data_IF_509818974496
#
_entry.id   IF_509818974496
#
_cell.length_a   1.000
_cell.length_b   1.000
_cell.length_c   1.000
_cell.angle_alpha   90.00
_cell.angle_beta   90.00
_cell.angle_gamma   90.00
#
_symmetry.space_group_name_H-M   'P 1'
#
loop_
_entity.id
_entity.type
_entity.pdbx_description
1 polymer ?
#
# COMPACT_ATOMS: atom_id res chain seq x y z
N UNK A 1 12.84 3.04 -30.30
CA UNK A 1 11.42 2.32 -30.10
C UNK A 1 11.04 2.10 -28.82
N UNK A 2 10.90 2.69 -28.27
CA UNK A 2 10.48 2.16 -26.76
C UNK A 2 9.62 0.91 -26.63
N UNK A 3 9.69 -0.02 -26.37
CA UNK A 3 8.97 -1.35 -25.84
C UNK A 3 8.08 -0.79 -25.08
N UNK A 4 6.37 -1.21 -25.72
CA UNK A 4 5.41 -1.00 -25.19
C UNK A 4 5.66 -1.24 -23.21
N UNK A 5 5.51 0.02 -22.61
CA UNK A 5 4.63 -0.74 -20.94
C UNK A 5 3.90 -1.64 -21.04
N UNK A 6 4.66 -2.26 -20.31
CA UNK A 6 3.42 -3.72 -19.47
C UNK A 6 2.83 -2.88 -18.22
N UNK A 7 1.56 -3.16 -18.99
CA UNK A 7 0.32 -2.43 -18.38
C UNK A 7 -0.34 -4.06 -17.80
N UNK A 8 0.31 -4.63 -17.69
CA UNK A 8 -0.42 -5.80 -17.23
C UNK A 8 -0.49 -6.02 -15.37
N UNK A 9 -1.53 -6.23 -14.74
CA UNK A 9 -1.51 -5.96 -13.42
C UNK A 9 -1.01 -7.41 -12.43
N UNK A 10 -0.30 -8.10 -13.15
CA UNK A 10 0.48 -9.68 -12.87
C UNK A 10 1.25 -9.46 -12.12
N UNK A 11 1.18 -9.43 -10.79
CA UNK A 11 1.85 -9.19 -9.36
C UNK A 11 3.29 -10.20 -9.86
N UNK A 12 4.67 -9.50 -10.59
CA UNK A 12 6.02 -10.29 -10.88
C UNK A 12 6.80 -10.06 -9.70
N UNK A 13 7.75 -11.12 -9.91
CA UNK A 13 8.63 -11.04 -8.75
C UNK A 13 9.77 -9.81 -9.49
N UNK A 14 10.26 -9.19 -8.31
CA UNK A 14 10.95 -8.08 -8.71
C UNK A 14 12.59 -8.21 -8.93
N UNK A 15 12.47 -8.78 -9.94
CA UNK A 15 14.13 -9.26 -10.52
C UNK A 15 14.90 -8.35 -10.84
N UNK A 16 14.85 -7.63 -12.27
CA UNK A 16 15.39 -6.10 -12.14
C UNK A 16 14.64 -5.54 -12.73
N UNK A 17 14.42 -4.25 -12.59
CA UNK A 17 13.27 -2.75 -12.58
C UNK A 17 14.07 -2.14 -14.07
N UNK A 18 14.34 -2.69 -15.19
CA UNK A 18 15.15 -1.49 -16.47
C UNK A 18 14.21 -0.66 -16.72
N UNK A 19 12.79 -1.20 -16.50
CA UNK A 19 11.96 -0.05 -17.45
C UNK A 19 11.94 1.39 -16.82
N UNK A 20 11.94 2.93 -17.51
CA UNK A 20 12.07 3.50 -17.42
C UNK A 20 10.53 3.64 -16.33
N UNK A 21 10.19 4.47 -15.21
CA UNK A 21 9.26 4.83 -14.76
C UNK A 21 8.52 6.05 -15.04
N UNK A 22 7.16 5.94 -15.84
CA UNK A 22 6.66 6.74 -16.55
C UNK A 22 5.98 8.16 -15.91
N UNK A 23 6.23 9.14 -15.79
CA UNK A 23 5.22 10.19 -15.20
C UNK A 23 3.73 10.45 -15.15
N UNK A 24 3.61 9.70 -14.46
CA UNK A 24 2.20 9.80 -14.42
C UNK A 24 1.77 10.24 -12.89
N UNK A 25 0.28 11.21 -12.54
CA UNK A 25 -0.41 11.03 -11.39
C UNK A 25 -1.29 10.12 -11.27
N UNK A 26 -1.12 8.83 -12.21
CA UNK A 26 -2.67 8.19 -11.87
C UNK A 26 -2.20 6.49 -11.71
N UNK A 27 -2.84 5.56 -11.54
CA UNK A 27 -2.47 4.22 -11.64
C UNK A 27 -2.48 3.87 -12.92
N UNK A 28 -1.56 2.57 -13.14
CA UNK A 28 -2.03 2.38 -14.71
C UNK A 28 -3.42 1.38 -14.96
N UNK A 29 -4.26 1.43 -14.25
CA UNK A 29 -5.63 1.03 -13.82
C UNK A 29 -6.19 1.19 -13.45
N UNK A 30 -7.50 1.25 -13.70
CA UNK A 30 -9.09 1.72 -13.20
C UNK A 30 -9.30 1.01 -11.90
N UNK A 31 -8.82 -0.23 -11.83
CA UNK A 31 -9.71 -1.55 -10.92
C UNK A 31 -8.31 -0.79 -9.19
N UNK A 32 -7.20 -0.07 -9.68
CA UNK A 32 -6.57 0.57 -8.16
C UNK A 32 -7.18 2.16 -8.16
N UNK A 33 -6.76 2.41 -6.86
CA UNK A 33 -7.75 3.75 -6.04
C UNK A 33 -6.89 4.60 -6.77
N UNK A 34 -6.97 5.90 -7.46
CA UNK A 34 -6.39 7.43 -7.44
C UNK A 34 -5.65 7.79 -6.37
N UNK A 35 -4.34 8.37 -6.07
CA UNK A 35 -3.85 9.04 -5.30
C UNK A 35 -5.14 10.24 -4.89
N UNK A 36 -5.14 10.59 -3.42
CA UNK A 36 -4.29 9.76 -2.38
C UNK A 36 -5.32 9.07 -1.58
N UNK A 37 -4.81 7.92 -1.21
CA UNK A 37 -5.86 6.86 -0.78
C UNK A 37 -5.09 6.09 0.55
N UNK A 38 -5.86 5.68 1.22
CA UNK A 38 -5.20 4.88 2.33
C UNK A 38 -5.39 3.11 2.03
N UNK A 39 -4.15 2.67 1.53
CA UNK A 39 -4.38 0.99 1.31
C UNK A 39 -3.83 0.34 2.22
N UNK A 40 -4.00 -0.41 3.26
CA UNK A 40 -4.02 -1.43 3.85
C UNK A 40 -3.60 -3.22 2.94
N UNK A 41 -2.48 -3.66 3.89
CA UNK A 41 -2.17 -4.95 2.71
C UNK A 41 -2.36 -5.68 4.03
N UNK A 42 -2.70 -7.05 4.35
CA UNK A 42 -2.90 -8.01 5.51
C UNK A 42 -2.49 -9.35 4.50
N UNK A 43 -1.47 -9.54 5.44
CA UNK A 43 -0.23 -10.12 4.02
C UNK A 43 0.87 -10.92 5.46
N UNK A 44 0.50 -12.13 6.16
CA UNK A 44 0.76 -13.32 6.68
C UNK A 44 2.47 -13.31 6.32
N UNK A 45 3.32 -13.92 7.18
CA UNK A 45 4.51 -14.19 6.93
C UNK A 45 5.15 -15.27 5.41
N UNK A 46 6.21 -14.98 4.51
CA UNK A 46 5.94 -15.56 3.55
C UNK A 46 5.12 -15.43 2.08
N UNK A 47 3.71 -14.53 2.45
CA UNK A 47 2.49 -14.42 1.52
C UNK A 47 2.98 -13.74 0.06
N UNK A 48 4.48 -12.98 0.22
CA UNK A 48 4.54 -12.47 -1.21
C UNK A 48 4.42 -10.49 -0.65
N UNK A 49 4.52 -10.26 0.17
CA UNK A 49 4.17 -8.84 1.32
C UNK A 49 5.22 -7.71 0.39
N UNK A 50 6.74 -7.97 0.39
CA UNK A 50 7.65 -6.84 -0.35
C UNK A 50 7.38 -7.07 -1.65
N UNK A 51 6.92 -8.33 -2.45
CA UNK A 51 6.66 -8.32 -3.86
C UNK A 51 5.47 -7.44 -4.04
N UNK A 52 4.20 -7.73 -3.47
CA UNK A 52 3.27 -6.71 -3.80
C UNK A 52 3.45 -5.32 -3.28
N UNK A 53 4.24 -5.21 -2.49
CA UNK A 53 4.76 -4.00 -2.06
C UNK A 53 5.34 -2.90 -3.26
N UNK A 54 6.35 -3.64 -3.58
CA UNK A 54 7.32 -3.34 -4.85
C UNK A 54 6.39 -3.04 -5.98
N UNK A 55 6.20 -3.64 -6.47
CA UNK A 55 4.53 -3.87 -7.83
C UNK A 55 3.94 -2.55 -7.68
N UNK A 56 3.52 -2.25 -6.65
CA UNK A 56 2.45 -1.04 -6.55
C UNK A 56 3.83 0.48 -6.73
N UNK A 57 4.34 0.27 -5.99
CA UNK A 57 5.25 1.25 -6.09
C UNK A 57 6.00 1.46 -7.51
N UNK A 58 6.50 0.42 -8.04
CA UNK A 58 7.33 0.63 -9.29
C UNK A 58 6.64 0.03 -10.51
N UNK A 59 5.31 -0.42 -10.71
CA UNK A 59 4.86 -0.74 -12.06
C UNK A 59 3.45 -0.46 -11.81
N UNK A 60 2.28 -0.05 -10.60
CA UNK A 60 1.12 0.49 -10.66
C UNK A 60 0.76 1.59 -10.41
N UNK A 61 1.81 2.41 -9.87
CA UNK A 61 1.88 3.18 -9.56
C UNK A 61 3.01 4.17 -9.84
N UNK A 62 3.45 4.23 -11.52
CA UNK A 62 4.52 4.59 -11.55
C UNK A 62 4.76 6.00 -11.50
N UNK A 63 5.83 6.50 -10.61
CA UNK A 63 6.20 8.18 -10.65
C UNK A 63 4.47 8.69 -10.30
N UNK A 64 3.87 8.14 -9.46
CA UNK A 64 2.45 9.22 -9.26
C UNK A 64 3.03 9.69 -7.65
N UNK A 65 3.76 9.82 -7.24
CA UNK A 65 4.45 10.67 -6.10
C UNK A 65 5.53 11.59 -6.26
N UNK A 66 5.88 12.54 -5.48
CA UNK A 66 7.14 13.50 -5.13
C UNK A 66 7.87 12.95 -4.56
N UNK A 67 7.35 12.51 -3.36
CA UNK A 67 8.13 12.40 -1.93
C UNK A 67 7.32 10.90 -1.44
N UNK A 68 8.17 10.03 -1.57
CA UNK A 68 8.07 8.55 -0.69
C UNK A 68 8.74 8.36 0.54
N UNK A 69 8.01 8.12 1.46
CA UNK A 69 8.38 7.99 3.48
C UNK A 69 8.49 6.49 3.58
N UNK A 70 9.29 5.47 3.37
CA UNK A 70 9.24 4.03 3.55
C UNK A 70 9.71 3.75 4.87
N UNK A 71 8.77 3.26 6.23
CA UNK A 71 9.04 2.99 7.64
C UNK A 71 8.83 1.66 7.19
N UNK A 72 10.14 0.71 8.09
CA UNK A 72 9.81 -0.83 8.14
C UNK A 72 11.30 -1.18 8.62
N UNK A 73 11.07 -1.71 10.01
CA UNK A 73 12.19 -2.29 10.59
C UNK A 73 13.30 -3.01 9.95
N UNK A 74 12.42 -3.55 8.90
CA UNK A 74 13.20 -4.52 7.78
C UNK A 74 13.76 -4.17 6.69
N UNK A 75 13.60 -2.93 6.23
CA UNK A 75 13.78 -2.53 4.92
C UNK A 75 15.31 -3.16 4.54
N UNK A 76 16.52 -2.64 5.50
CA UNK A 76 17.60 -2.87 5.15
C UNK A 76 18.08 -4.67 5.35
N UNK A 77 17.06 -5.47 5.61
CA UNK A 77 17.27 -7.01 6.05
C UNK A 77 16.88 -7.98 4.89
N UNK A 78 15.84 -7.24 4.21
CA UNK A 78 14.88 -8.33 3.19
C UNK A 78 15.33 -7.74 2.02
N UNK A 79 15.68 -9.27 1.14
CA UNK A 79 16.47 -9.43 -0.15
C UNK A 79 15.39 -8.66 -1.45
N UNK A 80 14.54 -8.36 -0.80
CA UNK A 80 13.05 -8.48 -2.08
C UNK A 80 13.02 -6.85 -1.76
N UNK A 81 12.67 -6.63 -0.86
CA UNK A 81 13.09 -4.78 -0.26
C UNK A 81 13.70 -3.96 -0.89
N UNK A 82 15.19 -4.50 -0.62
CA UNK A 82 16.01 -3.63 -1.00
C UNK A 82 16.26 -3.79 -2.43
N UNK A 83 16.23 -5.07 -2.72
CA UNK A 83 16.15 -5.11 -4.53
C UNK A 83 14.82 -3.81 -5.28
N UNK A 84 13.82 -3.72 -4.43
CA UNK A 84 12.93 -2.76 -5.62
C UNK A 84 13.15 -1.34 -4.92
N UNK A 85 13.74 -1.38 -3.49
CA UNK A 85 13.97 0.14 -3.28
C UNK A 85 15.42 0.65 -3.98
N UNK A 86 16.31 -0.07 -4.30
CA UNK A 86 17.53 0.45 -5.09
C UNK A 86 17.14 1.02 -6.45
N UNK A 87 15.57 0.33 -7.13
CA UNK A 87 15.39 1.12 -8.32
C UNK A 87 14.94 2.33 -7.98
N UNK A 88 14.53 3.09 -7.44
CA UNK A 88 14.37 4.88 -6.52
C UNK A 88 15.75 5.34 -6.82
N UNK A 89 17.01 4.71 -6.55
CA UNK A 89 17.76 5.34 -5.89
C UNK A 89 18.72 6.45 -7.47
N UNK A 90 18.09 5.67 -8.43
CA UNK A 90 18.55 6.46 -9.97
C UNK A 90 17.60 7.23 -10.12
N UNK A 91 16.36 7.43 -9.88
CA UNK A 91 15.14 8.41 -10.16
C UNK A 91 15.11 9.52 -9.61
N UNK A 92 15.62 10.42 -10.39
CA UNK A 92 15.60 12.01 -10.11
C UNK A 92 13.89 12.09 -9.93
N UNK A 93 12.82 12.16 -10.10
CA UNK A 93 11.34 12.77 -10.13
C UNK A 93 10.81 11.75 -8.93
N UNK A 94 11.08 11.00 -8.04
CA UNK A 94 10.69 10.96 -6.88
C UNK A 94 11.81 10.41 -6.07
N UNK A 95 11.62 11.58 -4.37
CA UNK A 95 12.64 11.54 -3.67
C UNK A 95 12.00 10.09 -2.62
N UNK A 96 13.08 9.37 -2.21
CA UNK A 96 12.65 8.39 -1.39
C UNK A 96 13.53 8.27 -0.20
N UNK A 97 13.05 8.74 1.06
CA UNK A 97 13.19 8.69 2.21
C UNK A 97 13.38 7.10 2.97
N UNK A 98 14.66 6.31 3.37
CA UNK A 98 13.58 4.97 4.44
C UNK A 98 14.52 5.19 5.51
N UNK A 99 13.32 4.82 6.42
CA UNK A 99 13.16 4.77 7.65
C UNK A 99 13.43 3.09 8.69
N UNK A 100 14.61 3.04 9.11
CA UNK A 100 14.92 1.17 9.30
C UNK A 100 15.28 1.45 10.82
N UNK A 101 15.91 2.88 11.11
CA UNK A 101 16.63 2.48 12.38
C UNK A 101 15.51 2.34 13.34
N UNK A 102 15.48 1.95 14.56
CA UNK A 102 14.81 1.80 15.67
C UNK A 102 14.41 3.45 15.69
N UNK A 103 15.06 4.19 16.06
CA UNK A 103 15.18 5.60 16.56
C UNK A 103 14.64 6.38 15.46
N UNK A 104 14.57 6.44 14.57
CA UNK A 104 13.14 6.75 13.14
C UNK A 104 12.11 6.05 13.23
N UNK A 105 12.02 4.85 13.89
CA UNK A 105 10.90 4.37 13.65
C UNK A 105 9.73 4.58 15.51
N UNK A 106 10.53 5.04 16.49
CA UNK A 106 10.32 5.39 17.59
C UNK A 106 9.24 6.64 17.42
N UNK A 107 10.40 7.72 16.18
CA UNK A 107 9.41 8.96 15.76
C UNK A 107 8.81 9.71 14.88
N UNK A 108 7.84 7.91 13.91
CA UNK A 108 7.22 8.13 12.89
C UNK A 108 6.24 9.20 13.25
N UNK A 109 6.01 9.62 14.49
CA UNK A 109 4.83 10.29 14.50
C UNK A 109 5.20 11.86 14.31
N UNK A 110 6.29 11.62 14.59
CA UNK A 110 6.92 13.45 14.45
C UNK A 110 7.51 13.86 12.95
N UNK A 111 7.56 12.56 12.34
CA UNK A 111 7.57 12.79 10.76
C UNK A 111 6.87 13.05 9.86
N UNK A 112 5.76 12.64 10.63
CA UNK A 112 4.07 12.58 10.05
C UNK A 112 4.19 14.16 10.41
N UNK A 113 3.96 14.56 11.53
CA UNK A 113 3.65 15.73 12.07
C UNK A 113 4.13 16.97 10.86
N UNK A 114 5.34 17.09 11.38
CA UNK A 114 6.52 17.58 10.48
C UNK A 114 6.04 18.15 9.02
N UNK A 115 5.81 16.88 8.31
CA UNK A 115 4.69 16.92 6.92
C UNK A 115 3.62 17.32 6.64
N UNK A 116 2.67 16.89 7.87
CA UNK A 116 1.13 17.76 7.35
C UNK A 116 1.49 19.40 7.80
N UNK A 117 2.34 19.42 8.81
CA UNK A 117 2.58 21.23 8.47
C UNK A 117 3.48 21.80 7.80
N UNK A 118 4.09 21.15 6.90
CA UNK A 118 4.45 22.12 5.73
C UNK A 118 3.81 21.80 4.43
N UNK A 119 2.83 20.78 4.55
CA UNK A 119 1.58 20.55 3.86
C UNK A 119 0.09 21.80 4.20
N UNK A 120 0.13 21.59 4.73
CA UNK A 120 -0.85 22.73 5.58
C UNK A 120 -0.65 24.12 5.22
N UNK A 121 0.91 24.48 5.11
CA UNK A 121 1.42 25.75 4.74
C UNK A 121 1.42 25.85 3.23
N UNK A 122 1.68 25.30 2.44
CA UNK A 122 1.06 24.77 1.03
C UNK A 122 -0.24 25.12 0.20
N UNK A 123 -0.15 26.57 -0.64
CA UNK A 123 -1.25 26.26 -1.34
C UNK A 123 -2.22 24.64 -1.82
N UNK A 124 -3.10 24.38 -1.99
CA UNK A 124 -3.88 22.88 -2.27
C UNK A 124 -3.18 22.56 -3.51
N UNK A 125 -3.26 23.50 -4.58
CA UNK A 125 -2.82 23.09 -5.73
C UNK A 125 -1.15 23.25 -6.18
N UNK A 126 -0.29 23.44 -5.18
CA UNK A 126 0.99 23.37 -4.84
C UNK A 126 1.89 22.34 -4.30
N UNK A 127 0.80 21.49 -3.54
CA UNK A 127 1.11 20.36 -2.20
C UNK A 127 1.58 19.42 -3.41
N UNK A 128 3.16 18.94 -2.84
CA UNK A 128 4.12 17.61 -2.64
C UNK A 128 2.75 16.38 -2.84
N UNK A 129 2.43 15.56 -3.54
CA UNK A 129 2.10 14.07 -3.48
C UNK A 129 2.83 13.49 -2.66
N UNK A 130 2.83 12.62 -1.61
CA UNK A 130 3.33 12.06 -0.78
C UNK A 130 2.86 10.66 -0.45
N UNK A 131 3.66 9.73 -0.30
CA UNK A 131 3.26 8.39 0.10
C UNK A 131 3.90 8.06 1.46
N UNK A 132 3.33 7.84 2.13
CA UNK A 132 3.80 7.05 3.49
C UNK A 132 3.56 5.74 3.22
N UNK A 133 4.30 4.57 3.60
CA UNK A 133 4.78 3.26 3.34
C UNK A 133 4.90 3.06 4.80
N UNK A 134 4.04 2.45 5.41
CA UNK A 134 4.15 1.92 7.02
C UNK A 134 4.10 0.26 6.80
N UNK A 135 5.74 -0.34 6.92
CA UNK A 135 5.50 -1.57 6.35
C UNK A 135 6.45 -2.49 7.75
N UNK A 136 5.20 -3.71 8.36
CA UNK A 136 5.33 -4.16 9.45
C UNK A 136 5.85 -3.12 10.65
N UNK A 137 5.49 -2.06 10.83
CA UNK A 137 5.90 -1.38 11.98
C UNK A 137 4.71 -1.41 13.25
N UNK A 138 3.79 -2.89 13.00
CA UNK A 138 3.06 -3.21 14.78
C UNK A 138 3.97 -2.85 15.64
N UNK A 139 3.56 -2.21 16.70
CA UNK A 139 3.72 -1.75 17.78
C UNK A 139 5.08 -0.71 18.25
N UNK A 140 4.85 -0.12 17.31
CA UNK A 140 5.50 1.76 16.96
C UNK A 140 3.77 2.55 17.71
N UNK A 141 4.38 3.12 18.27
CA UNK A 141 3.24 4.20 19.07
C UNK A 141 3.17 5.59 17.13
N UNK A 142 2.13 5.63 16.52
CA UNK A 142 1.20 6.30 15.58
C UNK A 142 0.20 6.85 15.77
N UNK A 143 0.19 8.22 16.43
CA UNK A 143 -1.23 8.40 16.99
C UNK A 143 -1.33 10.01 15.97
N UNK A 144 -0.29 10.01 14.88
CA UNK A 144 -0.45 11.24 14.17
C UNK A 144 -0.69 10.53 12.96
N UNK A 145 -0.19 9.28 12.53
CA UNK A 145 -0.89 8.44 11.88
C UNK A 145 -2.34 8.32 11.66
N UNK A 146 -2.74 7.96 12.79
CA UNK A 146 -4.17 8.12 13.13
C UNK A 146 -5.19 9.39 12.62
N UNK A 147 -4.35 10.20 13.22
CA UNK A 147 -5.03 11.87 12.74
C UNK A 147 -5.19 12.15 11.14
N UNK A 148 -3.78 11.78 10.66
CA UNK A 148 -3.72 12.17 9.38
C UNK A 148 -4.44 10.92 8.49
N UNK A 149 -4.61 9.55 8.83
CA UNK A 149 -5.48 8.97 8.06
C UNK A 149 -7.14 9.35 7.92
N UNK A 150 -7.49 9.87 8.41
CA UNK A 150 -8.72 10.36 8.56
C UNK A 150 -8.75 11.36 7.54
N UNK A 151 -7.64 12.39 7.46
CA UNK A 151 -7.72 13.74 6.80
C UNK A 151 -6.37 13.75 5.59
N UNK A 152 -6.37 12.61 4.95
CA UNK A 152 -5.12 12.16 3.84
C UNK A 152 -5.77 12.96 3.13
N UNK A 153 -6.60 13.42 1.94
CA UNK A 153 -7.34 13.96 0.81
C UNK A 153 -6.74 15.18 1.20
N UNK A 154 -7.27 15.97 2.23
CA UNK A 154 -6.80 17.39 2.92
C UNK A 154 -4.87 17.46 2.86
N UNK A 155 -4.04 16.53 3.51
CA UNK A 155 -2.85 17.01 2.74
C UNK A 155 -2.14 16.34 1.73
N UNK A 156 -3.06 16.25 0.70
CA UNK A 156 -2.54 15.24 -0.71
C UNK A 156 -1.50 13.68 -0.42
N UNK A 157 -1.56 13.01 0.67
CA UNK A 157 -0.95 12.41 1.66
C UNK A 157 -1.75 11.20 0.94
N UNK A 158 -1.04 9.82 0.18
CA UNK A 158 -1.48 8.37 0.24
C UNK A 158 -0.66 7.80 1.43
N UNK A 159 -1.52 6.72 2.08
CA UNK A 159 -0.95 5.91 2.50
C UNK A 159 -1.03 4.43 2.29
N UNK A 160 0.14 3.51 2.50
CA UNK A 160 -0.07 2.49 2.42
C UNK A 160 0.86 1.75 3.60
N UNK A 161 0.02 0.51 4.26
CA UNK A 161 0.37 0.46 5.70
C UNK A 161 0.00 -1.81 4.96
N UNK A 162 1.49 -1.84 5.57
CA UNK A 162 1.00 -3.32 5.23
C UNK A 162 1.43 -4.05 7.20
N UNK A 163 0.56 -5.39 7.51
CA UNK A 163 0.37 -5.93 8.59
C UNK A 163 0.73 -7.43 8.59
N UNK A 164 1.27 -8.05 9.01
CA UNK A 164 0.77 -9.44 9.18
C UNK A 164 -0.35 -9.56 10.01
N UNK A 165 -1.13 -8.87 10.59
CA UNK A 165 -2.01 -9.63 11.71
C UNK A 165 -3.06 -7.84 11.36
N UNK A 166 -4.60 -7.83 11.08
CA UNK A 166 -5.11 -7.00 10.67
C UNK A 166 -5.94 -6.43 11.96
N UNK A 167 -5.72 -7.37 13.34
CA UNK A 167 -6.43 -6.85 14.59
C UNK A 167 -5.48 -6.29 15.24
N UNK A 168 -3.84 -6.31 14.74
CA UNK A 168 -3.14 -5.26 15.37
C UNK A 168 -2.94 -3.69 14.71
N UNK A 169 -4.00 -3.21 13.89
CA UNK A 169 -4.29 -2.28 12.98
C UNK A 169 -4.72 -1.76 13.79
N UNK A 170 -4.57 0.05 14.26
CA UNK A 170 -5.46 1.03 15.29
C UNK A 170 -6.93 1.13 14.56
N UNK A 171 -8.27 0.91 15.06
CA UNK A 171 -9.48 0.76 14.43
C UNK A 171 -9.50 1.89 13.52
N UNK A 172 -8.86 2.78 13.50
CA UNK A 172 -9.15 4.51 13.19
C UNK A 172 -8.10 4.02 11.48
N UNK A 173 -7.29 3.58 11.54
CA UNK A 173 -6.74 3.01 10.37
C UNK A 173 -7.38 2.13 9.45
N UNK A 174 -8.34 1.13 9.80
CA UNK A 174 -8.96 -0.07 9.35
C UNK A 174 -10.14 0.50 8.72
N UNK A 175 -10.86 1.47 9.60
CA UNK A 175 -12.12 2.29 8.96
C UNK A 175 -12.00 3.30 8.13
N UNK A 176 -10.64 3.65 8.16
CA UNK A 176 -10.44 4.80 7.08
C UNK A 176 -9.50 4.42 5.78
N UNK A 177 -9.64 2.64 5.63
CA UNK A 177 -8.67 2.25 4.13
C UNK A 177 -10.10 2.42 3.12
N UNK A 178 -9.13 3.13 2.27
CA UNK A 178 -10.32 3.29 0.86
C UNK A 178 -9.76 1.83 0.17
N UNK A 179 -8.90 1.39 0.34
CA UNK A 179 -8.78 -0.40 -0.51
C UNK A 179 -7.59 -1.31 0.22
N UNK A 180 -8.28 -2.51 0.32
CA UNK A 180 -7.82 -3.30 1.00
C UNK A 180 -7.39 -4.63 0.55
N UNK A 181 -6.07 -4.80 0.61
CA UNK A 181 -5.13 -6.35 0.11
C UNK A 181 -5.43 -6.99 1.01
N UNK A 182 -5.95 -9.18 0.48
CA UNK A 182 -6.19 -9.41 1.92
C UNK A 182 -5.46 -10.80 1.07
N UNK A 183 -4.00 -11.59 1.52
CA UNK A 183 -3.61 -12.55 1.20
C UNK A 183 -4.02 -13.61 1.97
N UNK A 184 -3.74 -15.29 1.78
CA UNK A 184 -4.40 -16.04 2.61
C UNK A 184 -4.10 -15.41 3.71
N UNK A 185 -4.92 -15.72 4.86
CA UNK A 185 -4.96 -15.55 6.22
C UNK A 185 -5.44 -17.58 7.13
N UNK A 186 -4.06 -17.85 7.45
CA UNK A 186 -4.69 -19.44 8.23
C UNK A 186 -4.92 -19.29 9.76
N UNK A 187 -4.97 -17.90 10.37
CA UNK A 187 -5.22 -17.45 11.82
C UNK A 187 -7.02 -17.11 11.53
N UNK A 188 -8.21 -18.33 12.75
CA UNK A 188 -9.27 -17.87 12.61
C UNK A 188 -9.83 -16.69 13.28
N UNK A 189 -9.04 -16.39 14.25
CA UNK A 189 -9.31 -15.12 14.69
C UNK A 189 -8.76 -13.51 13.91
N UNK A 190 -7.94 -13.88 13.41
CA UNK A 190 -7.58 -12.60 12.17
C UNK A 190 -8.73 -12.68 10.73
N UNK A 191 -8.91 -14.09 10.28
CA UNK A 191 -10.12 -14.12 9.59
C UNK A 191 -11.43 -13.34 9.95
N UNK A 192 -11.80 -13.78 11.32
CA UNK A 192 -13.65 -13.29 11.57
C UNK A 192 -12.96 -11.63 11.71
N UNK A 193 -11.99 -11.05 12.32
CA UNK A 193 -12.02 -9.70 12.20
C UNK A 193 -12.19 -8.99 10.86
N UNK A 194 -11.44 -9.69 9.59
CA UNK A 194 -11.77 -9.17 8.29
C UNK A 194 -13.03 -9.31 7.77
N UNK A 195 -13.92 -10.54 8.40
CA UNK A 195 -15.12 -10.92 7.97
C UNK A 195 -15.81 -9.93 8.11
N UNK A 196 -15.72 -9.66 9.61
CA UNK A 196 -16.90 -8.80 10.44
C UNK A 196 -16.95 -7.36 9.88
N UNK A 197 -15.39 -6.58 9.20
CA UNK A 197 -15.62 -5.61 9.32
C UNK A 197 -15.31 -5.08 7.47
N UNK A 198 -15.11 -6.41 6.89
CA UNK A 198 -14.70 -5.81 5.72
C UNK A 198 -15.91 -6.82 5.09
N UNK A 199 -15.86 -7.82 5.09
CA UNK A 199 -16.40 -8.90 3.79
C UNK A 199 -17.91 -9.06 4.01
N UNK A 200 -18.41 -9.16 5.35
CA UNK A 200 -19.56 -9.16 5.68
C UNK A 200 -20.53 -9.36 4.80
N UNK A 201 -20.52 -7.54 4.33
CA UNK A 201 -21.18 -7.47 3.17
C UNK A 201 -21.86 -7.40 2.38
N UNK A 202 -20.51 -8.43 1.54
CA UNK A 202 -20.50 -8.76 0.17
C UNK A 202 -21.05 -10.25 -0.11
N UNK A 203 -21.81 -10.17 -1.16
CA UNK A 203 -22.65 -11.37 -1.49
C UNK A 203 -21.47 -12.53 -1.90
N UNK A 204 -21.43 -13.90 -1.01
CA UNK A 204 -20.75 -14.62 -1.08
C UNK A 204 -19.37 -14.59 -1.24
N UNK A 205 -19.07 -14.13 -0.49
CA UNK A 205 -17.48 -13.15 -0.19
C UNK A 205 -16.58 -14.57 0.38
N UNK A 206 -17.12 -15.51 0.94
CA UNK A 206 -16.46 -16.69 1.14
C UNK A 206 -15.81 -17.51 -0.12
N UNK A 207 -16.64 -17.57 -0.91
CA UNK A 207 -16.22 -17.82 -2.13
C UNK A 207 -15.37 -17.33 -3.11
N UNK A 208 -15.62 -16.11 -3.15
CA UNK A 208 -14.43 -15.10 -3.92
C UNK A 208 -13.25 -14.84 -2.96
N UNK A 209 -13.06 -15.07 -1.91
CA UNK A 209 -11.57 -14.81 -0.86
C UNK A 209 -11.15 -16.02 -1.22
N UNK A 210 -11.67 -17.68 -1.03
CA UNK A 210 -11.41 -18.93 -1.37
C UNK A 210 -10.55 -19.08 -2.58
N UNK A 211 -11.68 -18.37 -4.11
CA UNK A 211 -11.03 -18.46 -5.15
C UNK A 211 -9.43 -17.54 -5.52
N UNK A 212 -9.48 -16.61 -4.43
CA UNK A 212 -8.65 -15.27 -5.15
C UNK A 212 -7.63 -15.62 -4.23
N UNK A 213 -7.90 -16.59 -3.25
CA UNK A 213 -6.43 -17.02 -2.32
C UNK A 213 -6.08 -18.95 -2.77
N UNK A 214 -6.58 -19.08 -3.62
CA UNK A 214 -6.51 -20.36 -3.66
C UNK A 214 -5.05 -20.55 -3.93
N UNK A 215 -4.24 -20.06 -4.86
CA UNK A 215 -2.69 -20.39 -5.19
C UNK A 215 -1.99 -19.74 -4.34
N UNK A 216 -0.35 -20.50 -3.67
CA UNK A 216 0.53 -19.30 -3.02
C UNK A 216 0.69 -17.63 -3.84
N UNK A 217 1.00 -17.30 -2.84
CA UNK A 217 1.28 -15.71 -3.36
C UNK A 217 -0.40 -14.81 -4.02
N UNK A 218 -1.43 -15.30 -4.76
CA UNK A 218 -2.93 -15.04 -4.65
C UNK A 218 -3.10 -14.36 -3.20
N UNK A 219 -4.47 -13.05 -3.58
CA UNK A 219 -4.59 -12.36 -2.89
C UNK A 219 -5.70 -11.99 -3.22
N UNK A 220 -7.06 -11.79 -2.45
CA UNK A 220 -8.01 -10.62 -2.35
C UNK A 220 -7.89 -9.21 -2.65
N UNK A 221 -8.30 -8.41 -3.56
CA UNK A 221 -8.14 -6.86 -3.93
C UNK A 221 -9.66 -6.42 -3.71
N UNK A 222 -9.73 -5.59 -2.42
CA UNK A 222 -10.90 -4.54 -2.40
C UNK A 222 -11.10 -3.07 -2.47
N UNK A 223 -11.23 -3.00 -3.60
CA UNK A 223 -11.42 -0.92 -3.60
C UNK A 223 -12.67 -0.58 -2.89
N UNK A 224 -12.26 -0.22 -1.69
CA UNK A 224 -13.67 0.12 -1.07
C UNK A 224 -14.55 1.45 -1.74
N UNK A 225 -13.97 1.93 -2.14
CA UNK A 225 -14.43 3.38 -2.56
C UNK A 225 -15.29 2.76 -3.57
N UNK A 226 -15.00 2.01 -4.59
CA UNK A 226 -15.46 1.76 -6.24
C UNK A 226 -16.28 0.86 -5.57
N UNK A 227 -16.16 -0.30 -4.60
CA UNK A 227 -17.13 -1.67 -4.23
C UNK A 227 -16.89 -2.46 -5.29
N UNK A 228 -15.54 -2.72 -5.57
CA UNK A 228 -15.26 -3.57 -6.40
C UNK A 228 -14.12 -4.45 -5.72
N UNK A 229 -14.42 -5.34 -6.11
CA UNK A 229 -13.47 -6.85 -5.66
C UNK A 229 -13.17 -7.36 -6.73
N UNK A 230 -11.42 -8.52 -6.33
CA UNK A 230 -10.82 -8.37 -7.34
C UNK A 230 -9.79 -9.59 -7.09
N UNK A 231 -9.76 -11.09 -7.44
CA UNK A 231 -8.76 -11.59 -7.40
C UNK A 231 -7.33 -11.00 -8.02
N UNK A 232 -6.83 -10.67 -7.53
CA UNK A 232 -5.23 -10.08 -7.19
C UNK A 232 -5.62 -8.38 -7.51
N UNK A 233 -5.13 -8.09 -8.30
CA UNK A 233 -5.44 -6.59 -9.24
C UNK A 233 -6.09 -6.54 -10.80
N UNK A 234 -6.51 -7.74 -10.89
CA UNK A 234 -6.77 -7.84 -12.44
C UNK A 234 -8.40 -8.40 -13.04
N UNK A 235 -8.66 -9.70 -12.11
CA UNK A 235 -9.85 -10.34 -12.50
C UNK A 235 -11.12 -9.68 -11.50
N UNK A 236 -12.26 -9.06 -11.78
CA UNK A 236 -13.12 -8.90 -11.11
C UNK A 236 -13.87 -9.86 -10.51
N UNK A 237 -14.16 -10.07 -9.33
CA UNK A 237 -14.98 -10.99 -8.90
C UNK A 237 -15.81 -10.78 -8.45
N UNK A 238 -16.47 -9.46 -7.93
CA UNK A 238 -17.79 -8.61 -8.04
C UNK A 238 -17.64 -7.03 -7.75
N UNK A 239 -18.92 -6.42 -8.16
CA UNK A 239 -18.77 -4.93 -8.00
C UNK A 239 -20.64 -4.99 -7.21
N UNK A 240 -20.49 -3.62 -6.81
CA UNK A 240 -21.95 -3.21 -6.90
C UNK A 240 -22.44 -2.60 -7.43
#
# INVERSE_FOLDING_TARGET
MIKGSDTSLDVLPIKEVKDTLMPTSKPISENLPPPPFVMTLVAPVKSGKSTIVGNLLLRFYPSCWDTIWYFSPTASMDKTTKSFLKAFEDDERQELTIFDKHEDLMNIDTYIDICCEEQKKTPQEQRKRVLFVIDDCVGYKMKQLNFMVSRHRHFNISVLISSQMYRKLDPIMRVNSTAIVICKVSNGKEFMKLEEEVLENIPNYMEHYETATAKRYDFLFFNMTEQRLFHNFKTLLWEK
#
